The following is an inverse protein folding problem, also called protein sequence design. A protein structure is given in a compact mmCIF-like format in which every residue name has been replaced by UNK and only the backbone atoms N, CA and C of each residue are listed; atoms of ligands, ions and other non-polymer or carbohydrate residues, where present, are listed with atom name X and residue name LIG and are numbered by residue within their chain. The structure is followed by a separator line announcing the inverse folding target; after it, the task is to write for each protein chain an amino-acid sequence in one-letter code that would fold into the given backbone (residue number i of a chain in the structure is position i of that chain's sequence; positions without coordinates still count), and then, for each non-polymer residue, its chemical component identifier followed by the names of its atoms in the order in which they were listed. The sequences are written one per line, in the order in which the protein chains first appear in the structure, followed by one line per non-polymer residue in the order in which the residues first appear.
data_IF_789061573650
#
_entry.id   IF_789061573650
#
_cell.length_a   1.000
_cell.length_b   1.000
_cell.length_c   1.000
_cell.angle_alpha   90.00
_cell.angle_beta   90.00
_cell.angle_gamma   90.00
#
_symmetry.space_group_name_H-M   'P 1'
#
loop_
_entity.id
_entity.type
_entity.pdbx_description
1 polymer ?
#
# COMPACT_ATOMS: atom_id res chain seq x y z
N UNK A 1 -15.09 -6.49 -12.14
CA UNK A 1 -14.77 -7.63 -11.20
C UNK A 1 -13.36 -7.15 -10.44
N UNK A 2 -13.27 -6.46 -9.43
CA UNK A 2 -12.30 -6.08 -8.66
C UNK A 2 -11.83 -7.63 -7.38
N UNK A 3 -10.93 -7.91 -7.99
CA UNK A 3 -10.45 -8.97 -7.45
C UNK A 3 -10.11 -8.64 -5.77
N UNK A 4 -10.64 -8.58 -4.92
CA UNK A 4 -10.31 -8.30 -3.27
C UNK A 4 -8.94 -9.04 -3.00
N UNK A 5 -7.69 -8.63 -2.95
CA UNK A 5 -6.80 -9.56 -2.10
C UNK A 5 -6.99 -9.73 -1.14
N UNK A 6 -6.99 -11.11 -0.23
CA UNK A 6 -7.15 -11.20 1.23
C UNK A 6 -5.75 -10.33 1.56
N UNK A 7 -5.35 -9.51 1.93
CA UNK A 7 -4.60 -8.54 2.72
C UNK A 7 -4.87 -8.85 4.22
N UNK A 8 -3.63 -9.72 4.73
CA UNK A 8 -3.45 -9.52 6.11
C UNK A 8 -2.94 -8.30 6.07
N UNK A 9 -3.76 -7.44 6.78
CA UNK A 9 -3.22 -6.17 6.81
C UNK A 9 -2.89 -5.32 7.65
N UNK A 10 -1.43 -6.54 8.51
CA UNK A 10 -0.23 -5.95 9.05
C UNK A 10 0.77 -5.62 7.92
N UNK A 11 0.61 -7.02 6.90
CA UNK A 11 1.80 -6.58 5.91
C UNK A 11 1.45 -5.86 4.59
N UNK A 12 0.37 -4.98 4.18
CA UNK A 12 0.60 -4.39 2.96
C UNK A 12 0.63 -2.48 3.69
N UNK A 13 0.68 -2.43 5.08
CA UNK A 13 1.23 -1.13 6.10
C UNK A 13 2.72 -1.22 6.13
N UNK A 14 2.88 -2.20 6.32
CA UNK A 14 4.65 -2.47 6.49
C UNK A 14 5.42 -2.36 5.47
N UNK A 15 5.20 -2.81 4.00
CA UNK A 15 5.55 -2.50 2.76
C UNK A 15 5.34 -1.22 2.82
N UNK A 16 4.38 -0.89 2.65
CA UNK A 16 3.72 0.79 2.38
C UNK A 16 4.54 1.95 2.66
N UNK A 17 4.85 1.71 4.15
CA UNK A 17 5.98 2.53 5.19
C UNK A 17 7.31 2.32 4.61
N UNK A 18 7.97 0.95 4.46
CA UNK A 18 9.19 0.37 4.12
C UNK A 18 9.76 1.04 2.92
N UNK A 19 8.61 0.79 2.10
CA UNK A 19 9.01 1.56 0.56
C UNK A 19 8.89 2.92 -0.17
N UNK A 20 7.96 3.37 1.05
CA UNK A 20 8.23 5.06 1.44
C UNK A 20 9.33 5.57 2.10
N UNK A 21 9.91 5.35 2.96
CA UNK A 21 10.92 5.36 3.09
C UNK A 21 12.48 5.23 2.93
N UNK A 22 12.24 4.43 1.76
CA UNK A 22 13.27 3.82 1.16
C UNK A 22 13.55 4.75 -0.43
N UNK A 23 12.26 5.35 -0.40
CA UNK A 23 12.07 5.95 -1.75
C UNK A 23 12.29 7.75 -1.14
N UNK A 24 12.73 7.96 0.12
CA UNK A 24 12.16 8.85 0.91
C UNK A 24 11.01 9.99 0.52
N UNK A 25 10.13 9.16 0.48
CA UNK A 25 8.93 10.18 0.31
C UNK A 25 8.10 10.20 1.65
N UNK A 26 7.71 11.72 1.67
CA UNK A 26 6.46 11.74 2.67
C UNK A 26 5.20 11.20 2.10
N UNK A 27 4.48 11.59 3.52
CA UNK A 27 2.77 11.09 3.41
C UNK A 27 2.53 11.86 1.81
N UNK A 28 2.66 13.01 1.96
CA UNK A 28 1.73 14.24 0.80
C UNK A 28 2.46 13.76 -0.63
N UNK A 29 3.52 13.74 -0.48
CA UNK A 29 4.21 13.20 -1.89
C UNK A 29 3.90 12.02 -2.57
N UNK A 30 3.60 10.70 -1.38
CA UNK A 30 3.38 9.74 -2.40
C UNK A 30 1.10 9.95 -2.34
N UNK A 31 0.94 10.68 -1.73
CA UNK A 31 -0.69 11.03 -2.19
C UNK A 31 -0.87 12.11 -3.75
N UNK A 32 0.25 12.89 -4.02
CA UNK A 32 0.80 13.49 -4.61
C UNK A 32 0.62 12.77 -6.34
N UNK A 33 1.75 11.34 -5.70
CA UNK A 33 1.67 10.95 -6.71
C UNK A 33 0.66 9.85 -7.45
N UNK A 34 -0.29 9.41 -6.02
CA UNK A 34 -1.26 8.93 -6.83
C UNK A 34 -2.20 9.50 -7.17
N UNK A 35 -2.16 10.37 -7.03
CA UNK A 35 -3.71 11.74 -7.24
C UNK A 35 -2.89 11.89 -9.09
N UNK A 36 -1.82 11.83 -9.43
CA UNK A 36 -1.12 12.05 -10.79
C UNK A 36 -1.57 10.48 -11.25
N UNK A 37 -1.58 9.72 -10.98
CA UNK A 37 -1.51 8.21 -11.48
C UNK A 37 -3.58 8.18 -11.65
N UNK A 38 -4.45 9.20 -11.43
CA UNK A 38 -6.17 9.17 -11.16
C UNK A 38 -6.42 7.87 -10.25
N UNK A 39 -5.78 7.68 -9.27
CA UNK A 39 -6.01 6.63 -8.17
C UNK A 39 -5.96 7.45 -6.89
N UNK A 40 -6.80 8.09 -6.79
CA UNK A 40 -6.75 9.56 -5.52
C UNK A 40 -7.13 8.48 -4.36
N UNK A 41 -6.01 8.73 -3.22
CA UNK A 41 -6.12 7.59 -2.21
C UNK A 41 -6.51 8.84 -0.94
N UNK A 42 -7.73 8.98 -0.59
CA UNK A 42 -7.97 10.38 0.66
C UNK A 42 -6.96 9.60 2.07
N UNK A 43 -6.19 10.95 2.88
CA UNK A 43 -5.33 10.58 4.18
C UNK A 43 -6.24 9.41 5.11
N UNK A 44 -7.17 10.00 5.07
CA UNK A 44 -7.98 8.65 5.82
C UNK A 44 -7.95 7.41 5.21
N UNK A 45 -8.61 7.17 3.88
CA UNK A 45 -7.89 5.90 3.14
C UNK A 45 -6.94 5.42 3.60
N UNK A 46 -6.00 6.26 3.15
CA UNK A 46 -4.49 5.52 3.49
C UNK A 46 -4.06 5.04 5.09
N UNK A 47 -4.80 6.11 5.86
CA UNK A 47 -4.43 5.70 7.28
C UNK A 47 -5.45 4.55 7.85
N UNK A 48 -6.59 4.40 7.21
CA UNK A 48 -7.21 2.85 7.20
C UNK A 48 -6.84 1.42 6.57
N UNK A 49 -6.37 1.71 5.43
CA UNK A 49 -5.04 1.04 4.91
C UNK A 49 -3.82 0.68 5.48
N UNK A 50 -3.70 1.33 5.99
CA UNK A 50 -2.20 1.06 7.19
C UNK A 50 -2.49 0.70 8.52
N UNK A 51 -4.17 1.07 8.90
CA UNK A 51 -4.45 -0.36 10.00
C UNK A 51 -5.19 -1.24 9.97
N UNK A 52 -4.91 -1.59 8.34
CA UNK A 52 -5.86 -2.52 7.95
C UNK A 52 -7.73 -2.79 8.03
N UNK A 53 -7.90 -0.90 8.60
CA UNK A 53 -9.69 -1.14 8.94
C UNK A 53 -10.15 -0.84 7.28
N UNK A 54 -8.99 -0.81 6.50
CA UNK A 54 -9.52 -1.21 4.92
C UNK A 54 -9.00 -1.91 4.06
N UNK A 55 -9.38 -3.28 3.38
CA UNK A 55 -8.98 -4.00 2.17
C UNK A 55 -8.46 -3.13 1.21
N UNK A 56 -7.08 -4.02 0.99
CA UNK A 56 -6.53 -3.30 -0.27
C UNK A 56 -6.48 -4.05 -1.41
N UNK A 57 -7.05 -3.33 -2.43
CA UNK A 57 -7.74 -3.85 -3.54
C UNK A 57 -6.44 -4.51 -4.48
N UNK A 58 -6.58 -4.84 -5.76
CA UNK A 58 -5.34 -4.91 -6.50
C UNK A 58 -4.99 -3.90 -7.13
N UNK A 59 -6.04 -2.99 -7.19
CA UNK A 59 -5.93 -1.77 -8.34
C UNK A 59 -5.16 -0.73 -7.55
N UNK A 60 -5.15 -0.80 -5.74
CA UNK A 60 -4.82 -0.08 -5.17
C UNK A 60 -3.51 -0.26 -4.95
N UNK A 61 -3.12 -1.94 -4.81
CA UNK A 61 -1.78 -2.52 -4.72
C UNK A 61 -0.75 -1.76 -6.16
N UNK A 62 -1.50 -1.92 -7.22
CA UNK A 62 -0.74 -1.65 -8.45
C UNK A 62 -0.79 -0.28 -8.61
N UNK A 63 -1.50 1.01 -7.98
CA UNK A 63 -1.00 2.49 -8.11
C UNK A 63 -0.05 2.22 -6.89
N UNK A 64 -0.28 1.82 -5.79
CA UNK A 64 0.98 2.21 -4.70
C UNK A 64 2.40 1.48 -5.32
N UNK A 65 2.55 0.41 -5.91
CA UNK A 65 3.70 -0.32 -6.89
C UNK A 65 3.89 0.80 -7.96
N UNK A 66 3.25 1.36 -8.18
CA UNK A 66 3.95 2.55 -9.28
C UNK A 66 3.96 3.47 -8.64
N UNK A 67 3.48 4.07 -7.54
CA UNK A 67 3.70 5.69 -6.90
C UNK A 67 5.30 4.81 -6.23
N UNK A 68 5.39 4.02 -5.56
CA UNK A 68 6.85 3.83 -5.05
C UNK A 68 7.81 3.05 -5.80
N UNK A 69 7.66 3.00 -7.30
CA UNK A 69 9.00 2.34 -8.34
C UNK A 69 9.09 0.85 -7.86
N UNK A 70 8.21 0.41 -7.35
CA UNK A 70 8.29 -1.24 -6.83
C UNK A 70 7.29 -2.46 -8.33
N UNK A 71 7.74 -3.22 -7.79
CA UNK A 71 7.00 -4.52 -8.31
C UNK A 71 6.25 -4.99 -7.34
N UNK A 72 4.44 -4.87 -8.01
CA UNK A 72 3.25 -5.15 -7.02
C UNK A 72 3.89 -6.65 -6.20
N UNK A 73 4.47 -7.42 -6.45
CA UNK A 73 5.12 -8.58 -5.95
C UNK A 73 6.19 -8.72 -4.75
N UNK A 74 6.82 -7.54 -4.54
CA UNK A 74 7.50 -7.25 -3.29
C UNK A 74 6.39 -6.34 -2.33
N UNK A 75 5.94 -5.66 -3.04
CA UNK A 75 4.83 -5.31 -1.74
C UNK A 75 4.16 -6.50 -0.93
N UNK A 76 4.06 -7.80 -2.06
CA UNK A 76 3.06 -9.03 -1.63
C UNK A 76 4.34 -9.93 -0.50
N UNK A 77 5.36 -9.81 -1.21
CA UNK A 77 6.53 -10.24 -0.48
C UNK A 77 6.69 -10.37 1.66
N UNK A 78 6.24 -8.99 1.81
CA UNK A 78 5.69 -8.55 3.21
C UNK A 78 4.59 -9.61 3.46
N UNK A 79 3.72 -10.20 3.36
CA UNK A 79 2.55 -10.71 3.23
C UNK A 79 3.06 -12.00 4.58
N UNK A 80 4.58 -12.12 5.15
CA UNK A 80 4.99 -13.66 5.23
C UNK A 80 6.54 -13.10 6.49
N UNK A 81 5.75 -13.02 7.90
CA UNK A 81 6.31 -14.02 8.60
C UNK A 81 6.07 -12.96 10.32
N UNK A 82 5.37 -12.40 10.12
CA UNK A 82 4.75 -12.17 12.09
C UNK A 82 4.30 -13.57 12.56
N UNK A 83 5.27 -13.96 13.39
CA UNK A 83 4.19 -15.05 14.66
C UNK A 83 3.11 -14.80 15.41
N UNK A 84 2.60 -15.71 15.52
CA UNK A 84 0.81 -15.78 15.85
C UNK A 84 0.99 -15.93 17.45
N UNK A 85 1.05 -14.86 18.05
CA UNK A 85 0.70 -14.47 19.89
C UNK A 85 -0.73 -14.66 20.13
#
# INVERSE_FOLDING_TARGET
MHAVVPSRGLAGSDAITHYRQLRELTVDELACVLEMLDHPVSADGRAEMERDARPVTVDDLVAISCALDAAPVLLLSHIGTAPRS
#
